data_IF_696529092195
#
_entry.id   IF_696529092195
#
_cell.length_a   1.000
_cell.length_b   1.000
_cell.length_c   1.000
_cell.angle_alpha   90.00
_cell.angle_beta   90.00
_cell.angle_gamma   90.00
#
_symmetry.space_group_name_H-M   'P 1'
#
loop_
_entity.id
_entity.type
_entity.pdbx_description
1 polymer ?
#
# COMPACT_ATOMS: atom_id res chain seq x y z
N UNK A 1 -1.10 10.72 -25.54
CA UNK A 1 -1.79 10.49 -24.57
C UNK A 1 -2.38 11.80 -23.59
N UNK A 2 -3.47 11.63 -23.25
CA UNK A 2 -3.76 12.82 -22.18
C UNK A 2 -3.13 13.50 -20.58
N UNK A 3 -2.57 15.10 -20.91
CA UNK A 3 -2.00 14.95 -20.08
C UNK A 3 -2.71 15.31 -18.40
N UNK A 4 -2.15 14.47 -17.40
CA UNK A 4 -2.42 14.68 -16.33
C UNK A 4 -2.08 16.14 -15.24
N UNK A 5 -3.02 16.47 -14.40
CA UNK A 5 -2.82 17.30 -13.31
C UNK A 5 -1.60 16.91 -12.53
N UNK A 6 -1.65 17.73 -11.41
CA UNK A 6 -0.47 16.89 -10.78
C UNK A 6 -1.39 16.15 -9.67
N UNK A 7 -3.19 16.67 -9.38
CA UNK A 7 -3.69 15.69 -8.26
C UNK A 7 -4.02 14.28 -9.05
N UNK A 8 -4.05 14.33 -10.21
CA UNK A 8 -4.40 13.30 -11.47
C UNK A 8 -3.47 12.24 -11.47
N UNK A 9 -2.21 12.73 -11.54
CA UNK A 9 -1.05 12.12 -11.09
C UNK A 9 -1.03 11.44 -9.99
N UNK A 10 -1.18 12.26 -8.67
CA UNK A 10 -1.36 11.84 -7.56
C UNK A 10 -2.50 10.40 -7.17
N UNK A 11 -3.23 10.71 -8.07
CA UNK A 11 -4.35 9.34 -7.82
C UNK A 11 -4.02 8.25 -8.54
N UNK A 12 -3.35 8.35 -9.62
CA UNK A 12 -2.37 7.10 -10.73
C UNK A 12 -1.72 6.76 -9.41
N UNK A 13 -0.70 7.46 -8.13
CA UNK A 13 0.52 6.85 -7.60
C UNK A 13 -0.16 6.17 -6.50
N UNK A 14 -1.20 6.79 -5.64
CA UNK A 14 -1.74 5.94 -4.66
C UNK A 14 -2.67 4.75 -5.69
N UNK A 15 -2.87 4.69 -6.47
CA UNK A 15 -3.70 3.86 -6.80
C UNK A 15 -2.19 2.31 -7.31
N UNK A 16 -1.41 3.36 -7.55
CA UNK A 16 -0.16 2.00 -8.49
C UNK A 16 0.33 1.44 -6.88
N UNK A 17 0.29 2.27 -5.26
CA UNK A 17 0.53 1.31 -4.77
C UNK A 17 -0.60 0.63 -3.96
N UNK A 18 -1.61 0.86 -3.80
CA UNK A 18 -3.02 -0.08 -3.60
C UNK A 18 -2.62 -1.80 -4.46
N UNK A 19 -2.17 -1.13 -5.42
CA UNK A 19 -1.82 -2.74 -6.65
C UNK A 19 -0.74 -3.60 -6.01
N UNK A 20 0.08 -2.47 -5.74
CA UNK A 20 1.55 -3.15 -4.86
C UNK A 20 1.32 -3.79 -3.95
N UNK A 21 0.82 -3.17 -3.11
CA UNK A 21 0.42 -3.85 -1.64
C UNK A 21 -0.46 -5.11 -1.86
N UNK A 22 -1.34 -5.08 -2.83
CA UNK A 22 -1.75 -6.75 -2.98
C UNK A 22 -0.58 -8.13 -3.02
N UNK A 23 0.25 -7.66 -3.89
CA UNK A 23 1.60 -8.02 -4.24
C UNK A 23 2.24 -8.76 -2.35
N UNK A 24 2.45 -7.43 -1.90
CA UNK A 24 3.42 -7.50 -0.88
C UNK A 24 2.81 -8.22 0.07
N UNK A 25 1.54 -8.07 0.43
CA UNK A 25 0.84 -8.66 1.84
C UNK A 25 0.73 -9.95 1.35
N UNK A 26 0.42 -10.51 -0.12
CA UNK A 26 0.06 -12.16 -0.31
C UNK A 26 1.42 -12.62 -0.15
N UNK A 27 2.37 -12.33 -0.11
CA UNK A 27 4.52 -12.53 -0.23
C UNK A 27 4.73 -12.76 0.95
N UNK A 28 4.25 -11.27 2.27
CA UNK A 28 4.71 -11.53 3.44
C UNK A 28 3.68 -12.66 4.27
N UNK A 29 2.22 -12.81 3.88
CA UNK A 29 1.49 -13.78 4.29
C UNK A 29 2.48 -15.19 4.60
N UNK A 30 3.07 -15.64 3.12
CA UNK A 30 3.45 -16.70 2.92
C UNK A 30 4.63 -17.15 3.65
N UNK A 31 5.26 -16.13 4.02
CA UNK A 31 6.23 -15.77 5.14
C UNK A 31 6.07 -16.40 6.83
N UNK A 32 4.89 -15.65 6.89
CA UNK A 32 4.26 -15.49 8.06
C UNK A 32 3.69 -17.24 8.83
N UNK A 33 2.91 -17.67 7.36
CA UNK A 33 2.25 -18.51 7.50
C UNK A 33 3.29 -19.88 8.06
N UNK A 34 4.60 -19.92 7.37
CA UNK A 34 5.55 -20.71 7.73
C UNK A 34 5.81 -20.89 8.90
N UNK A 35 6.15 -19.56 9.73
CA UNK A 35 6.12 -19.32 11.22
C UNK A 35 5.00 -19.85 11.84
N UNK A 36 4.06 -20.20 11.40
CA UNK A 36 2.77 -20.48 12.44
C UNK A 36 2.12 -19.51 12.75
N UNK A 37 2.34 -18.02 12.57
CA UNK A 37 1.37 -16.86 13.60
C UNK A 37 0.17 -16.47 12.44
N UNK A 38 -0.40 -17.75 12.87
CA UNK A 38 -1.88 -17.26 11.96
C UNK A 38 -2.81 -16.21 12.26
N UNK A 39 -2.50 -15.18 13.50
CA UNK A 39 -3.14 -13.72 13.57
C UNK A 39 -2.72 -13.12 12.85
N UNK A 40 -1.36 -12.95 12.44
CA UNK A 40 -0.51 -12.06 11.56
C UNK A 40 -1.25 -12.50 10.04
N UNK A 41 -0.74 -13.81 10.01
CA UNK A 41 -1.94 -14.10 8.35
C UNK A 41 -3.60 -13.70 7.64
N UNK A 42 -4.56 -13.57 8.90
CA UNK A 42 -5.38 -12.76 8.89
C UNK A 42 -5.43 -11.38 8.64
N UNK A 43 -4.54 -10.88 9.55
CA UNK A 43 -4.30 -9.32 9.61
C UNK A 43 -3.86 -8.99 8.24
N UNK A 44 -3.24 -10.04 7.48
CA UNK A 44 -2.63 -9.47 6.10
C UNK A 44 -3.79 -9.70 5.08
N UNK A 45 -4.33 -10.82 5.37
CA UNK A 45 -5.49 -11.24 3.99
C UNK A 45 -6.24 -10.21 4.46
N UNK A 46 -7.02 -9.55 5.41
CA UNK A 46 -8.21 -7.96 5.45
C UNK A 46 -7.10 -7.34 4.88
N UNK A 47 -5.71 -6.56 4.90
CA UNK A 47 -4.80 -5.23 4.38
C UNK A 47 -4.99 -6.13 2.82
N UNK A 48 -4.73 -7.43 2.27
CA UNK A 48 -4.76 -7.77 1.11
C UNK A 48 -6.29 -6.89 0.25
N UNK A 49 -7.54 -7.45 0.96
CA UNK A 49 -8.72 -7.15 0.40
C UNK A 49 -9.09 -5.58 0.47
N UNK A 50 -8.84 -5.20 1.74
CA UNK A 50 -8.40 -3.54 1.44
C UNK A 50 -8.17 -2.86 0.44
N UNK A 51 -7.06 -3.53 0.10
CA UNK A 51 -6.06 -2.87 -0.78
C UNK A 51 -6.84 -2.94 -2.57
N UNK A 52 -7.64 -4.34 -2.53
CA UNK A 52 -7.98 -4.77 -3.60
C UNK A 52 -9.46 -3.56 -3.96
N UNK A 53 -10.26 -3.15 -2.32
CA UNK A 53 -11.08 -2.04 -2.18
C UNK A 53 -10.62 -0.60 -2.97
N UNK A 54 -9.39 -0.38 -2.64
CA UNK A 54 -8.73 0.91 -2.66
C UNK A 54 -8.35 1.12 -4.46
N UNK A 55 -8.06 -0.04 -5.30
CA UNK A 55 -7.52 0.01 -6.24
C UNK A 55 -9.36 0.31 -7.00
N UNK A 56 -9.70 -0.36 -6.82
CA UNK A 56 -11.31 -0.36 -7.40
C UNK A 56 -11.93 0.83 -7.22
N UNK A 57 -11.56 1.62 -6.32
CA UNK A 57 -12.38 2.87 -5.84
C UNK A 57 -11.38 4.25 -6.46
N UNK A 58 -10.16 3.67 -6.63
CA UNK A 58 -9.50 4.66 -7.63
C UNK A 58 -9.70 4.55 -8.90
N UNK A 59 -9.70 3.32 -9.51
CA UNK A 59 -10.41 2.98 -10.72
C UNK A 59 -11.57 3.60 -11.30
N UNK A 60 -12.83 3.83 -10.40
CA UNK A 60 -14.09 4.50 -10.17
C UNK A 60 -14.08 5.68 -10.61
N UNK A 61 -13.31 6.18 -9.63
CA UNK A 61 -12.65 7.69 -9.75
C UNK A 61 -12.22 8.54 -10.65
N UNK A 62 -11.34 7.21 -11.25
CA UNK A 62 -10.17 7.52 -12.52
C UNK A 62 -11.38 7.49 -13.83
N UNK A 63 -12.38 6.35 -13.99
CA UNK A 63 -13.25 6.41 -14.95
C UNK A 63 -14.42 7.52 -15.07
N UNK A 64 -13.69 8.76 -14.36
CA UNK A 64 -15.05 9.80 -14.19
C UNK A 64 -14.20 11.14 -14.50
N UNK A 65 -13.01 10.60 -14.76
CA UNK A 65 -12.04 12.02 -15.42
C UNK A 65 -12.47 12.19 -16.78
N UNK A 66 -12.68 12.91 -17.45
CA UNK A 66 -12.77 12.98 -19.00
C UNK A 66 -12.06 12.62 -19.60
N UNK A 67 -11.38 11.72 -20.32
CA UNK A 67 -10.60 11.55 -21.45
C UNK A 67 -9.40 10.72 -20.62
N UNK A 68 -9.25 10.49 -19.50
CA UNK A 68 -7.99 10.36 -18.59
C UNK A 68 -7.49 9.20 -17.88
N UNK A 69 -8.91 8.00 -18.32
CA UNK A 69 -8.83 6.85 -17.12
C UNK A 69 -6.90 5.91 -17.63
N UNK A 70 -7.17 6.10 -18.96
CA UNK A 70 -5.88 5.49 -19.53
C UNK A 70 -4.81 6.00 -19.20
N UNK A 71 -4.19 7.45 -19.17
CA UNK A 71 -3.13 8.03 -18.67
C UNK A 71 -3.12 7.51 -17.08
N UNK A 72 -3.67 7.91 -16.11
CA UNK A 72 -4.22 7.80 -14.79
C UNK A 72 -3.26 6.05 -14.49
N UNK A 73 -4.63 4.83 -15.18
CA UNK A 73 -4.26 3.83 -15.36
C UNK A 73 -2.31 3.39 -15.28
N UNK A 74 -1.19 4.31 -16.48
CA UNK A 74 -0.34 3.92 -16.88
C UNK A 74 0.70 4.33 -15.65
N UNK A 75 0.16 5.54 -15.02
CA UNK A 75 0.47 6.35 -13.98
C UNK A 75 0.59 5.11 -12.92
N UNK A 76 -0.40 4.30 -12.16
CA UNK A 76 -0.49 3.30 -12.20
C UNK A 76 0.42 1.83 -12.09
N UNK A 77 0.54 1.91 -12.88
CA UNK A 77 0.97 0.69 -13.02
C UNK A 77 2.50 0.82 -13.33
N UNK A 78 3.10 2.12 -13.47
CA UNK A 78 4.87 2.60 -13.09
C UNK A 78 4.69 2.17 -11.91
N UNK A 79 4.21 3.00 -11.14
CA UNK A 79 4.28 2.93 -9.60
C UNK A 79 4.43 1.31 -8.68
N UNK A 80 3.61 0.67 -9.44
CA UNK A 80 3.04 -0.73 -8.84
C UNK A 80 4.28 -1.62 -9.37
N UNK A 81 4.96 -1.25 -10.52
CA UNK A 81 6.64 -1.46 -10.96
C UNK A 81 7.37 -1.15 -9.91
N UNK A 82 8.08 -0.11 -9.53
CA UNK A 82 8.72 0.60 -9.03
C UNK A 82 8.74 -0.10 -7.67
N UNK A 83 7.69 0.04 -6.97
CA UNK A 83 6.98 -0.27 -5.19
C UNK A 83 7.36 -1.98 -5.53
N UNK A 84 7.16 -2.88 -6.29
CA UNK A 84 7.61 -4.30 -6.09
C UNK A 84 8.99 -4.44 -6.80
N UNK A 85 9.83 -3.55 -7.19
CA UNK A 85 10.92 -3.77 -7.11
C UNK A 85 11.40 -3.24 -6.21
N UNK A 86 11.33 -2.41 -5.31
CA UNK A 86 11.68 -2.19 -4.32
C UNK A 86 11.34 -3.44 -3.50
N UNK A 87 10.31 -4.02 -2.84
CA UNK A 87 10.04 -5.27 -2.09
C UNK A 87 11.32 -5.95 -2.82
N UNK A 88 10.99 -6.43 -3.62
CA UNK A 88 12.26 -7.04 -4.36
C UNK A 88 13.45 -7.19 -3.35
N UNK A 89 13.72 -5.91 -3.48
CA UNK A 89 15.73 -5.59 -3.20
C UNK A 89 15.26 -5.56 -1.62
N UNK A 90 14.64 -5.63 -0.94
CA UNK A 90 14.36 -5.84 0.57
C UNK A 90 14.26 -7.04 1.57
N UNK A 91 13.36 -7.91 0.39
CA UNK A 91 12.75 -9.49 0.95
C UNK A 91 13.55 -10.21 -0.41
N UNK A 92 14.51 -10.56 -0.03
CA UNK A 92 15.47 -11.88 -0.66
C UNK A 92 15.12 -13.29 -1.02
N UNK A 93 15.25 -13.92 -0.87
CA UNK A 93 15.06 -15.67 -1.26
C UNK A 93 15.07 -16.06 0.29
N UNK A 94 16.02 -15.46 1.45
CA UNK A 94 15.80 -16.08 2.76
C UNK A 94 15.11 -15.20 3.46
N UNK A 95 14.09 -14.42 3.24
CA UNK A 95 13.46 -13.30 4.09
C UNK A 95 12.94 -14.26 4.80
N UNK A 96 12.89 -13.55 5.96
CA UNK A 96 11.63 -14.13 6.91
C UNK A 96 11.06 -13.42 7.28
N UNK A 97 9.56 -14.10 8.42
CA UNK A 97 8.58 -13.20 8.60
C UNK A 97 8.91 -11.51 9.39
N UNK A 98 10.02 -11.44 9.75
CA UNK A 98 10.31 -10.02 10.42
C UNK A 98 10.20 -9.24 9.81
N UNK A 99 11.21 -9.53 8.53
CA UNK A 99 11.93 -8.83 7.08
C UNK A 99 10.79 -8.85 6.66
N UNK A 100 9.80 -9.05 6.35
CA UNK A 100 8.31 -8.81 5.69
C UNK A 100 8.12 -7.48 6.25
N UNK A 101 7.30 -8.17 7.61
CA UNK A 101 6.68 -6.87 8.27
C UNK A 101 7.55 -5.33 8.34
N UNK A 102 8.88 -5.51 8.72
CA UNK A 102 9.66 -3.99 8.36
C UNK A 102 9.61 -3.41 7.19
N UNK A 103 9.55 -3.97 6.18
CA UNK A 103 9.15 -3.65 4.84
C UNK A 103 7.70 -3.34 4.39
N UNK A 104 6.65 -3.90 5.29
CA UNK A 104 5.50 -3.40 5.27
C UNK A 104 5.50 -2.40 6.03
N UNK A 105 5.77 -1.71 7.09
CA UNK A 105 5.58 -1.20 8.32
C UNK A 105 6.61 -0.61 7.15
N UNK A 106 7.23 -0.05 6.47
CA UNK A 106 7.63 1.29 5.40
C UNK A 106 6.88 1.48 4.33
N UNK A 107 6.29 0.40 4.02
CA UNK A 107 5.51 0.56 2.43
C UNK A 107 3.89 1.29 2.86
N UNK A 108 3.89 1.27 4.03
CA UNK A 108 2.36 1.31 4.53
C UNK A 108 2.04 3.06 5.24
N UNK A 109 3.00 3.28 5.80
CA UNK A 109 4.04 4.29 6.12
C UNK A 109 3.78 5.74 4.88
N UNK A 110 4.31 5.18 3.97
CA UNK A 110 4.71 5.67 2.83
C UNK A 110 2.92 5.49 2.19
N UNK A 111 2.43 5.15 1.95
CA UNK A 111 1.22 4.89 1.51
C UNK A 111 0.06 6.16 2.18
N UNK A 112 0.03 5.89 3.77
CA UNK A 112 -0.49 7.02 4.82
C UNK A 112 -0.14 7.98 4.37
N UNK A 113 1.11 9.00 4.22
CA UNK A 113 1.76 9.91 3.51
C UNK A 113 0.80 10.46 2.12
N UNK A 114 1.27 9.08 1.58
CA UNK A 114 0.99 9.52 0.15
C UNK A 114 -0.77 10.15 -0.08
N UNK A 115 -1.61 9.23 0.94
CA UNK A 115 -3.09 9.61 0.82
C UNK A 115 -3.52 10.80 1.66
N UNK A 116 -2.23 11.62 2.53
CA UNK A 116 -2.48 12.53 3.23
C UNK A 116 -2.28 13.77 2.13
N UNK A 117 -1.37 13.47 1.06
CA UNK A 117 -1.21 14.83 0.07
C UNK A 117 -2.08 14.42 -0.79
N UNK A 118 -3.24 13.83 -1.49
CA UNK A 118 -3.95 12.91 -2.32
C UNK A 118 -4.99 14.32 -1.55
N UNK A 119 -5.77 14.17 0.20
CA UNK A 119 -6.52 15.08 0.71
C UNK A 119 -6.16 16.53 0.64
N UNK A 120 -5.22 16.79 1.11
CA UNK A 120 -4.89 18.08 0.78
C UNK A 120 -4.93 18.86 -0.42
N UNK A 121 -4.44 18.28 -1.51
CA UNK A 121 -4.64 18.68 -2.85
C UNK A 121 -6.00 18.43 -3.22
N UNK A 122 -6.99 17.41 -3.04
CA UNK A 122 -8.00 17.86 -3.53
C UNK A 122 -9.02 18.99 -2.81
N UNK A 123 -9.16 18.91 -1.80
CA UNK A 123 -9.45 20.09 -1.19
C UNK A 123 -8.91 21.38 -1.50
N UNK A 124 -7.82 21.51 -1.90
CA UNK A 124 -6.69 22.92 -2.19
C UNK A 124 -7.84 22.79 -3.95
N UNK A 125 -7.80 21.90 -4.56
CA UNK A 125 -8.71 21.82 -5.80
C UNK A 125 -9.67 22.11 -5.77
N UNK A 126 -10.59 21.76 -4.72
CA UNK A 126 -12.02 21.82 -4.60
C UNK A 126 -12.91 20.61 -5.60
N UNK A 127 -12.15 19.14 -5.68
CA UNK A 127 -12.47 18.21 -6.27
C UNK A 127 -13.03 17.39 -5.11
N UNK A 128 -14.52 17.47 -4.83
CA UNK A 128 -15.13 17.05 -3.96
C UNK A 128 -15.27 15.16 -4.17
N UNK A 129 -14.96 14.28 -5.12
CA UNK A 129 -15.15 13.31 -5.36
C UNK A 129 -14.02 12.94 -5.01
N UNK A 130 -12.47 13.65 -5.12
CA UNK A 130 -11.31 12.82 -4.61
C UNK A 130 -11.38 13.03 -2.82
N UNK A 131 -12.02 14.37 -2.78
CA UNK A 131 -11.93 14.99 -1.61
C UNK A 131 -12.84 13.35 -0.80
N UNK A 132 -13.72 12.76 -1.26
CA UNK A 132 -14.84 11.67 -0.83
C UNK A 132 -13.99 10.76 -0.68
N UNK A 133 -13.20 10.07 -1.63
CA UNK A 133 -12.12 8.88 -1.51
C UNK A 133 -11.17 8.93 -0.58
N UNK A 134 -10.57 9.76 -0.80
CA UNK A 134 -8.89 10.31 0.27
C UNK A 134 -9.35 10.32 1.58
N UNK A 135 -11.04 10.74 2.21
CA UNK A 135 -11.45 10.52 3.37
C UNK A 135 -11.95 9.15 3.49
N UNK A 136 -12.24 8.15 2.67
CA UNK A 136 -12.50 7.14 2.95
C UNK A 136 -11.19 6.19 3.21
N UNK A 137 -10.19 6.52 2.45
CA UNK A 137 -9.17 5.79 2.44
C UNK A 137 -8.09 5.77 3.26
N UNK A 138 -7.67 7.16 3.60
CA UNK A 138 -6.59 7.52 4.66
C UNK A 138 -7.30 6.72 6.17
N UNK A 139 -8.09 6.81 6.89
CA UNK A 139 -7.90 6.02 8.01
C UNK A 139 -7.88 4.33 7.81
N UNK A 140 -7.83 3.85 6.70
CA UNK A 140 -7.72 2.68 6.07
C UNK A 140 -6.28 2.51 6.43
N UNK A 141 -5.94 3.44 6.00
CA UNK A 141 -3.96 2.98 5.63
C UNK A 141 -3.70 3.35 6.60
N UNK A 142 -3.70 4.74 7.69
CA UNK A 142 -3.25 4.67 9.11
C UNK A 142 -3.50 3.63 9.75
N UNK A 143 -4.50 2.64 9.43
CA UNK A 143 -4.47 1.73 10.57
C UNK A 143 -3.62 0.02 10.18
N UNK A 144 -3.69 0.41 8.30
CA UNK A 144 -2.77 -0.49 8.15
C UNK A 144 -1.21 -0.54 8.64
N UNK A 145 -0.48 0.75 8.46
CA UNK A 145 0.30 1.14 9.09
C UNK A 145 0.73 0.96 10.48
N UNK A 146 -0.19 1.31 11.24
CA UNK A 146 -0.25 1.22 12.63
C UNK A 146 -0.22 -0.88 13.18
N UNK A 147 -0.90 -1.63 12.15
CA UNK A 147 -1.16 -2.94 12.08
C UNK A 147 -0.07 -3.69 11.73
N UNK A 148 1.06 -2.89 10.64
CA UNK A 148 2.18 -3.38 10.32
C UNK A 148 3.56 -3.20 10.94
N UNK A 149 3.23 -2.37 11.94
CA UNK A 149 4.46 -1.94 12.97
C UNK A 149 3.94 -2.15 14.07
N UNK A 150 2.80 -2.81 14.47
CA UNK A 150 2.60 -3.64 16.19
C UNK A 150 3.14 -5.30 15.05
N UNK A 151 2.71 -6.04 14.28
CA UNK A 151 3.24 -7.10 13.65
C UNK A 151 4.79 -7.13 13.92
N UNK A 152 5.27 -6.06 13.06
CA UNK A 152 6.75 -6.08 13.27
C UNK A 152 7.69 -6.21 14.93
N UNK A 153 7.17 -5.37 15.84
CA UNK A 153 7.34 -5.05 17.51
C UNK A 153 6.67 -6.63 18.21
N UNK A 154 5.70 -7.69 17.26
CA UNK A 154 5.23 -8.69 18.14
C UNK A 154 6.78 -9.59 17.63
N UNK A 155 6.86 -10.00 16.26
CA UNK A 155 7.77 -10.56 15.69
C UNK A 155 9.61 -10.67 16.61
N UNK A 156 9.60 -8.85 16.67
CA UNK A 156 11.27 -8.69 17.13
C UNK A 156 11.40 -9.26 18.59
N UNK A 157 9.86 -9.13 19.11
CA UNK A 157 10.16 -9.90 20.89
C UNK A 157 10.70 -11.62 20.99
N UNK A 158 9.98 -12.30 19.63
CA UNK A 158 10.57 -13.34 19.46
C UNK A 158 12.14 -13.58 19.06
N UNK A 159 12.48 -12.77 18.57
CA UNK A 159 13.88 -12.77 18.46
C UNK A 159 14.42 -13.10 19.42
N UNK A 160 15.76 -13.48 19.08
CA UNK A 160 17.09 -13.58 20.70
C UNK A 160 18.06 -12.19 19.87
N UNK A 161 17.90 -11.30 20.54
CA UNK A 161 18.43 -10.37 19.97
C UNK A 161 20.24 -10.22 19.99
N UNK A 162 20.77 -11.63 20.60
CA UNK A 162 22.09 -11.83 20.85
C UNK A 162 22.86 -13.16 19.80
N UNK A 163 21.42 -13.39 19.10
CA UNK A 163 21.87 -14.40 18.29
C UNK A 163 23.17 -13.84 17.32
N UNK A 164 23.81 -15.13 16.62
CA UNK A 164 24.61 -14.44 15.63
C UNK A 164 24.44 -15.22 14.28
N UNK A 165 24.12 -13.90 13.37
CA UNK A 165 23.29 -14.32 12.13
C UNK A 165 24.63 -14.59 11.06
#
# INVERSE_FOLDING_TARGET
>A
MAELTVLESKLGEVMGLAMAAQGATEKIAKLVEKEGEDELVRTLERMHKEATETEERCLERAEELDGKKTAVLEKAREVKREATEMMRTYLGDDAEALDGFEFLTMAEAGEAGHWSIVEVMAQRARDARTSTLAAWAKPIQERHFQEAKAGSLALAKAEDPNAVE
#
